data_IF_334660782033
#
_entry.id   IF_334660782033
#
_cell.length_a   1.000
_cell.length_b   1.000
_cell.length_c   1.000
_cell.angle_alpha   90.00
_cell.angle_beta   90.00
_cell.angle_gamma   90.00
#
_symmetry.space_group_name_H-M   'P 1'
#
loop_
_entity.id
_entity.type
_entity.pdbx_description
1 polymer ?
#
# COMPACT_ATOMS: atom_id res chain seq x y z
N UNK A 1 -37.37 -0.14 16.39
CA UNK A 1 -36.23 -0.24 17.65
C UNK A 1 -34.89 -0.54 16.82
N UNK A 2 -34.52 -1.08 15.84
CA UNK A 2 -33.33 -1.13 15.49
C UNK A 2 -32.30 0.11 15.00
N UNK A 3 -32.99 1.28 14.83
CA UNK A 3 -32.03 2.27 14.63
C UNK A 3 -31.47 2.91 15.76
N UNK A 4 -32.27 2.89 16.81
CA UNK A 4 -31.36 3.50 18.20
C UNK A 4 -30.39 2.77 18.48
N UNK A 5 -29.97 1.73 18.09
CA UNK A 5 -28.65 0.95 18.57
C UNK A 5 -27.57 1.44 17.98
N UNK A 6 -28.11 1.29 16.45
CA UNK A 6 -26.99 1.59 15.62
C UNK A 6 -26.31 2.91 15.91
N UNK A 7 -27.02 3.96 16.10
CA UNK A 7 -26.73 5.60 16.69
C UNK A 7 -26.26 5.01 17.79
N UNK A 8 -25.96 4.61 19.00
CA UNK A 8 -25.31 4.33 19.88
C UNK A 8 -23.89 3.49 19.68
N UNK A 9 -24.15 2.87 18.80
CA UNK A 9 -22.54 2.15 18.55
C UNK A 9 -21.58 3.15 17.35
N UNK A 10 -22.31 4.34 16.60
CA UNK A 10 -21.42 5.07 15.73
C UNK A 10 -21.18 6.20 17.04
N UNK A 11 -21.69 6.43 17.96
CA UNK A 11 -21.70 7.71 18.63
C UNK A 11 -20.86 7.23 19.97
N UNK A 12 -20.51 5.66 20.69
CA UNK A 12 -19.35 5.16 20.96
C UNK A 12 -18.35 5.17 20.12
N UNK A 13 -18.32 4.60 18.99
CA UNK A 13 -17.10 4.87 17.90
C UNK A 13 -16.68 6.12 18.05
N UNK A 14 -17.03 7.31 17.85
CA UNK A 14 -16.76 8.74 18.04
C UNK A 14 -16.07 9.01 19.60
N UNK A 15 -16.56 8.68 20.45
CA UNK A 15 -16.46 8.48 22.00
C UNK A 15 -14.93 7.77 22.12
N UNK A 16 -14.92 7.03 21.41
CA UNK A 16 -13.42 5.80 21.77
C UNK A 16 -12.25 7.06 21.14
N UNK A 17 -12.57 7.78 19.75
CA UNK A 17 -11.85 8.19 18.73
C UNK A 17 -11.15 9.56 19.09
N UNK A 18 -12.38 10.34 19.55
CA UNK A 18 -12.16 11.43 20.84
C UNK A 18 -10.91 11.09 22.08
N UNK A 19 -11.29 10.12 22.33
CA UNK A 19 -10.72 9.53 23.78
C UNK A 19 -9.10 9.46 23.57
N UNK A 20 -8.75 8.95 22.45
CA UNK A 20 -7.65 8.79 22.43
C UNK A 20 -6.89 9.64 21.78
N UNK A 21 -7.47 11.25 21.48
CA UNK A 21 -6.66 11.84 21.15
C UNK A 21 -5.57 12.90 22.55
N UNK A 22 -5.84 12.49 23.56
CA UNK A 22 -5.83 13.35 24.79
C UNK A 22 -4.30 12.84 25.27
N UNK A 23 -3.84 11.53 25.14
CA UNK A 23 -2.89 11.01 25.74
C UNK A 23 -2.11 10.88 24.39
N UNK A 24 -1.92 11.56 23.76
CA UNK A 24 -0.26 11.61 22.52
C UNK A 24 0.27 12.41 22.65
N UNK A 25 1.34 13.02 24.16
CA UNK A 25 2.42 13.47 24.17
C UNK A 25 3.38 13.47 23.60
N UNK A 26 3.67 13.85 22.13
CA UNK A 26 4.80 13.78 21.45
C UNK A 26 5.91 14.47 21.65
N UNK A 27 7.28 13.47 22.51
CA UNK A 27 8.00 14.36 23.22
C UNK A 27 9.13 14.79 21.60
N UNK A 28 8.81 15.79 21.29
CA UNK A 28 9.86 16.39 20.24
C UNK A 28 11.42 16.52 20.96
N UNK A 29 12.47 15.86 20.90
CA UNK A 29 13.74 16.59 21.46
C UNK A 29 14.06 17.72 20.11
N UNK A 30 14.10 18.62 20.76
CA UNK A 30 15.16 19.45 19.66
C UNK A 30 16.91 19.43 19.18
N UNK A 31 17.00 18.27 19.89
CA UNK A 31 18.92 17.99 19.55
C UNK A 31 18.84 17.41 18.45
N UNK A 32 18.26 16.92 17.11
CA UNK A 32 17.93 16.13 16.03
C UNK A 32 18.85 17.54 14.80
N UNK A 33 18.93 18.67 15.33
CA UNK A 33 18.98 19.61 14.02
C UNK A 33 20.69 20.39 13.91
N UNK A 34 21.73 19.56 15.16
CA UNK A 34 23.11 20.16 14.94
C UNK A 34 23.64 18.72 14.52
N UNK A 35 23.57 18.65 13.04
CA UNK A 35 24.51 17.70 12.91
C UNK A 35 26.14 18.63 12.04
N UNK A 36 26.88 17.97 13.12
CA UNK A 36 28.72 18.85 12.24
C UNK A 36 28.91 18.11 11.14
N UNK A 37 29.19 18.96 10.26
CA UNK A 37 29.35 18.29 8.68
C UNK A 37 31.19 18.17 8.70
N UNK A 38 31.56 17.37 8.92
CA UNK A 38 33.00 17.00 8.78
C UNK A 38 33.58 16.96 7.22
N UNK A 39 34.33 17.66 6.63
CA UNK A 39 34.29 17.35 5.10
C UNK A 39 35.32 16.75 4.61
N UNK A 40 36.22 15.81 5.53
CA UNK A 40 37.66 15.58 5.40
C UNK A 40 37.63 14.15 5.07
N UNK A 41 36.73 13.21 5.20
CA UNK A 41 36.31 11.84 4.05
C UNK A 41 35.40 11.50 3.24
N UNK A 42 35.02 12.52 2.26
CA UNK A 42 34.42 12.37 1.09
C UNK A 42 34.93 11.38 0.33
N UNK A 43 34.78 10.21 0.45
CA UNK A 43 34.58 9.27 -0.81
C UNK A 43 32.78 9.42 -0.97
N UNK A 44 32.53 11.08 -1.01
CA UNK A 44 31.59 11.63 -2.15
C UNK A 44 31.74 11.10 -3.65
N UNK A 45 31.85 9.64 -3.97
CA UNK A 45 31.52 9.25 -5.12
C UNK A 45 30.49 10.17 -5.76
N UNK A 46 30.60 11.07 -6.51
CA UNK A 46 29.29 11.48 -7.43
C UNK A 46 28.22 11.01 -7.52
N UNK A 47 27.26 11.40 -7.07
CA UNK A 47 26.12 10.18 -6.34
C UNK A 47 25.38 10.42 -8.25
N UNK A 48 25.60 10.15 -9.43
CA UNK A 48 25.43 10.19 -10.68
C UNK A 48 23.90 10.43 -10.41
N UNK A 49 23.16 11.63 -10.56
CA UNK A 49 21.90 11.55 -10.94
C UNK A 49 20.95 10.80 -11.36
N UNK A 50 20.70 9.40 -10.50
CA UNK A 50 19.78 8.41 -10.23
C UNK A 50 18.67 8.79 -11.18
N UNK A 51 19.20 7.77 -12.45
CA UNK A 51 18.19 7.47 -13.52
C UNK A 51 17.10 6.38 -12.64
N UNK A 52 16.21 6.83 -12.23
CA UNK A 52 14.93 6.11 -11.45
C UNK A 52 14.75 4.54 -12.51
N UNK A 53 14.87 4.57 -13.61
CA UNK A 53 14.80 3.01 -14.31
C UNK A 53 15.35 3.52 -15.74
N UNK A 54 16.47 2.34 -16.10
CA UNK A 54 17.17 2.01 -16.99
C UNK A 54 17.26 0.87 -17.59
N UNK A 55 16.85 0.52 -18.76
CA UNK A 55 16.85 -0.71 -20.04
C UNK A 55 17.95 -1.40 -19.96
N UNK A 56 19.25 -0.78 -20.56
CA UNK A 56 20.54 -1.17 -19.90
C UNK A 56 20.63 -1.57 -18.53
N UNK A 57 20.40 -1.03 -17.39
CA UNK A 57 20.92 -1.54 -15.94
C UNK A 57 19.96 -2.96 -15.99
N UNK A 58 18.58 -3.09 -16.14
CA UNK A 58 17.71 -3.80 -16.16
C UNK A 58 18.27 -5.09 -16.88
N UNK A 59 18.68 -5.28 -18.38
CA UNK A 59 19.05 -5.84 -19.13
C UNK A 59 20.68 -6.45 -18.93
N UNK A 60 21.30 -5.35 -18.02
CA UNK A 60 22.81 -5.55 -17.69
C UNK A 60 22.25 -6.82 -16.20
N UNK A 61 21.94 -6.59 -15.64
CA UNK A 61 21.05 -7.39 -14.41
C UNK A 61 20.82 -8.80 -14.64
N UNK A 62 19.41 -8.54 -15.66
CA UNK A 62 19.13 -9.96 -16.01
C UNK A 62 20.81 -10.64 -16.24
N UNK A 63 21.47 -10.06 -17.21
CA UNK A 63 22.61 -10.86 -17.66
C UNK A 63 23.52 -11.32 -16.40
N UNK A 64 23.46 -11.07 -15.03
CA UNK A 64 24.25 -11.28 -14.30
C UNK A 64 25.67 -10.43 -13.73
N UNK A 65 25.56 -9.43 -15.04
CA UNK A 65 26.68 -8.56 -15.08
C UNK A 65 27.08 -7.50 -14.07
N UNK A 66 25.72 -7.42 -13.18
CA UNK A 66 25.77 -6.09 -12.23
C UNK A 66 24.56 -6.20 -11.26
N UNK A 67 24.79 -5.63 -10.27
CA UNK A 67 23.62 -6.32 -9.17
C UNK A 67 22.15 -5.24 -9.55
N UNK A 68 21.01 -5.57 -9.39
CA UNK A 68 20.31 -4.27 -9.50
C UNK A 68 19.12 -4.39 -8.56
N UNK A 69 19.17 -2.80 -8.37
CA UNK A 69 17.98 -2.11 -7.27
C UNK A 69 17.13 -2.97 -7.03
N UNK A 70 16.48 -2.88 -5.68
CA UNK A 70 14.82 -3.71 -5.88
C UNK A 70 13.67 -3.31 -6.98
N UNK A 71 14.27 -1.86 -6.76
CA UNK A 71 13.00 -1.05 -7.88
C UNK A 71 13.13 -1.24 -9.32
N UNK A 72 14.34 -1.19 -9.68
CA UNK A 72 14.85 -1.67 -11.17
C UNK A 72 13.79 -3.52 -11.34
N UNK A 73 14.54 -4.10 -10.61
CA UNK A 73 14.11 -5.60 -10.82
C UNK A 73 12.59 -5.22 -11.08
N UNK A 74 11.87 -5.12 -9.65
CA UNK A 74 10.07 -4.98 -9.76
C UNK A 74 9.93 -4.19 -10.73
N UNK A 75 10.13 -2.93 -11.49
CA UNK A 75 9.75 -2.29 -12.53
C UNK A 75 10.12 -3.08 -13.88
N UNK A 76 11.41 -3.49 -14.02
CA UNK A 76 11.51 -4.73 -14.97
C UNK A 76 10.35 -5.94 -14.83
N UNK A 77 10.44 -6.44 -13.62
CA UNK A 77 9.16 -7.91 -13.71
C UNK A 77 7.73 -7.42 -14.18
N UNK A 78 7.59 -5.64 -13.76
CA UNK A 78 6.11 -5.43 -14.23
C UNK A 78 6.00 -5.42 -15.86
N UNK A 79 6.94 -5.18 -16.74
CA UNK A 79 7.22 -5.08 -18.16
C UNK A 79 7.20 -6.38 -18.66
N UNK A 80 7.94 -7.33 -17.67
CA UNK A 80 8.65 -8.67 -18.36
C UNK A 80 8.11 -9.65 -17.26
N UNK A 81 6.94 -10.15 -17.33
CA UNK A 81 6.59 -10.92 -16.44
C UNK A 81 7.78 -12.10 -16.43
N UNK A 82 8.24 -12.32 -14.91
CA UNK A 82 9.43 -13.21 -14.59
C UNK A 82 10.84 -12.96 -14.42
N UNK A 83 11.15 -11.68 -15.06
CA UNK A 83 12.04 -10.45 -15.03
C UNK A 83 12.97 -10.69 -13.32
N UNK A 84 12.38 -10.81 -12.55
CA UNK A 84 12.61 -11.34 -10.89
C UNK A 84 13.11 -12.61 -10.75
N UNK A 85 12.44 -13.67 -11.38
CA UNK A 85 12.76 -14.82 -11.33
C UNK A 85 13.69 -14.75 -12.24
N UNK A 86 14.55 -14.59 -12.90
CA UNK A 86 15.74 -14.43 -14.11
C UNK A 86 16.29 -13.98 -13.39
N UNK A 87 16.76 -12.37 -12.63
CA UNK A 87 17.40 -11.77 -11.90
C UNK A 87 18.07 -12.70 -10.54
N UNK A 88 16.85 -13.28 -9.98
CA UNK A 88 16.83 -14.61 -8.44
C UNK A 88 17.58 -15.96 -8.83
N UNK A 89 17.85 -16.17 -10.19
CA UNK A 89 18.34 -17.62 -10.82
C UNK A 89 17.46 -18.38 -10.63
N UNK A 90 15.97 -18.31 -10.45
CA UNK A 90 14.92 -19.49 -10.23
C UNK A 90 14.23 -19.40 -11.62
N UNK A 91 15.01 -19.95 -12.69
CA UNK A 91 14.54 -20.00 -13.89
C UNK A 91 13.79 -21.04 -14.27
N UNK A 92 13.49 -22.24 -13.24
CA UNK A 92 12.71 -23.06 -12.96
C UNK A 92 10.86 -22.99 -12.97
N UNK A 93 11.01 -21.77 -12.01
CA UNK A 93 9.38 -21.09 -12.10
C UNK A 93 9.04 -20.34 -13.22
N UNK A 94 9.93 -20.35 -14.22
CA UNK A 94 9.59 -19.37 -15.52
C UNK A 94 8.18 -19.88 -16.13
N UNK A 95 8.72 -21.45 -16.54
CA UNK A 95 7.57 -22.28 -17.17
C UNK A 95 6.24 -22.50 -16.70
N UNK A 96 6.43 -22.13 -15.33
CA UNK A 96 4.82 -22.22 -14.70
C UNK A 96 3.81 -20.30 -14.71
N UNK A 97 5.21 -19.83 -14.38
CA UNK A 97 4.41 -18.01 -14.35
C UNK A 97 4.18 -18.00 -16.43
N UNK A 98 4.74 -18.49 -17.28
CA UNK A 98 4.39 -17.87 -18.51
C UNK A 98 3.70 -18.92 -19.05
N UNK A 99 3.65 -20.05 -18.73
CA UNK A 99 2.39 -21.20 -18.85
C UNK A 99 1.46 -21.06 -18.56
N UNK A 100 1.14 -20.84 -17.12
CA UNK A 100 0.23 -20.29 -16.43
C UNK A 100 -0.41 -19.65 -17.13
N UNK A 101 0.37 -18.09 -17.03
CA UNK A 101 -0.16 -16.43 -17.50
C UNK A 101 -0.95 -16.98 -19.05
N UNK A 102 -0.12 -17.59 -19.58
CA UNK A 102 -0.71 -17.88 -21.39
C UNK A 102 -1.63 -19.18 -21.64
N UNK A 103 -1.75 -19.68 -20.66
CA UNK A 103 -2.78 -20.51 -20.68
C UNK A 103 -4.38 -19.86 -20.02
N UNK A 104 -4.17 -19.56 -18.79
CA UNK A 104 -4.85 -18.52 -19.01
C UNK A 104 -5.80 -17.69 -19.70
N UNK A 105 -4.71 -16.57 -20.03
CA UNK A 105 -5.05 -15.67 -20.75
C UNK A 105 -6.17 -15.79 -21.90
N UNK A 106 -5.02 -17.32 -22.61
CA UNK A 106 -5.47 -17.91 -23.60
C UNK A 106 -6.82 -18.24 -23.90
N UNK A 107 -7.41 -19.38 -22.51
CA UNK A 107 -8.08 -20.02 -22.65
C UNK A 107 -9.55 -18.35 -22.23
N UNK A 108 -9.02 -17.57 -21.38
CA UNK A 108 -9.94 -16.49 -20.99
C UNK A 108 -10.81 -15.67 -22.46
N UNK A 109 -9.49 -15.00 -22.95
CA UNK A 109 -9.51 -14.65 -24.23
C UNK A 109 -10.77 -15.28 -25.91
N UNK A 110 -10.28 -16.65 -25.30
CA UNK A 110 -11.21 -17.86 -26.35
C UNK A 110 -12.77 -17.54 -25.46
N UNK A 111 -13.06 -17.59 -24.27
CA UNK A 111 -14.20 -17.96 -23.90
C UNK A 111 -14.83 -16.05 -24.18
N UNK A 112 -13.80 -15.09 -24.03
CA UNK A 112 -14.71 -13.74 -23.96
C UNK A 112 -14.91 -13.21 -25.45
N UNK A 113 -14.21 -13.67 -26.34
CA UNK A 113 -14.61 -13.56 -27.83
C UNK A 113 -15.33 -14.45 -28.40
N UNK A 114 -15.64 -15.42 -28.06
CA UNK A 114 -17.61 -16.54 -27.98
C UNK A 114 -18.69 -15.71 -27.60
N UNK A 115 -18.06 -15.06 -26.30
CA UNK A 115 -19.39 -14.09 -25.45
C UNK A 115 -19.30 -13.17 -26.95
N UNK A 116 -18.41 -12.10 -27.14
CA UNK A 116 -18.85 -11.19 -27.78
C UNK A 116 -19.65 -11.28 -29.25
N UNK A 117 -19.03 -12.46 -30.00
CA UNK A 117 -19.82 -12.79 -31.01
C UNK A 117 -20.83 -13.75 -30.93
N UNK A 118 -21.39 -13.60 -29.87
CA UNK A 118 -22.85 -14.02 -29.19
C UNK A 118 -23.56 -13.47 -29.16
N UNK A 119 -23.09 -11.74 -28.13
CA UNK A 119 -23.58 -11.18 -28.37
C UNK A 119 -23.88 -9.58 -29.56
N UNK A 120 -22.75 -9.81 -30.57
CA UNK A 120 -23.13 -9.00 -31.76
C UNK A 120 -24.38 -9.96 -32.41
N UNK A 121 -24.24 -11.07 -32.28
CA UNK A 121 -25.60 -11.84 -33.16
C UNK A 121 -26.41 -11.64 -32.79
N UNK A 122 -26.68 -11.91 -31.44
CA UNK A 122 -28.20 -11.20 -30.38
C UNK A 122 -28.37 -9.81 -30.81
N UNK A 123 -27.72 -9.31 -30.63
CA UNK A 123 -28.15 -7.61 -31.02
C UNK A 123 -28.40 -7.32 -32.18
N UNK A 124 -27.90 -7.94 -33.48
CA UNK A 124 -28.50 -7.62 -34.67
C UNK A 124 -29.50 -8.62 -34.80
N UNK A 125 -29.81 -9.50 -34.30
CA UNK A 125 -31.15 -9.94 -34.37
C UNK A 125 -32.03 -9.09 -33.51
N UNK A 126 -31.83 -8.64 -32.59
CA UNK A 126 -32.94 -7.77 -31.66
C UNK A 126 -33.43 -6.55 -32.62
N UNK A 127 -32.41 -6.16 -33.56
CA UNK A 127 -32.49 -5.07 -34.65
C UNK A 127 -33.46 -5.25 -35.87
N UNK A 128 -33.56 -6.50 -35.88
CA UNK A 128 -34.29 -6.99 -37.36
C UNK A 128 -35.99 -7.32 -36.62
N UNK A 129 -36.14 -7.71 -35.65
CA UNK A 129 -37.21 -7.42 -35.17
C UNK A 129 -38.26 -6.18 -34.83
N UNK A 130 -39.34 -6.26 -35.65
CA UNK A 130 -40.17 -4.82 -35.36
C UNK A 130 -40.62 -4.43 -34.45
N UNK A 131 -40.79 -3.39 -33.68
CA UNK A 131 -41.32 -3.20 -32.43
C UNK A 131 -42.34 -3.70 -31.82
N UNK A 132 -43.06 -4.25 -32.60
CA UNK A 132 -44.64 -4.22 -32.59
C UNK A 132 -44.83 -6.09 -32.30
N UNK A 133 -43.67 -6.93 -32.58
CA UNK A 133 -43.83 -7.90 -32.15
C UNK A 133 -44.01 -8.89 -31.00
N UNK A 134 -44.51 -9.43 -30.85
CA UNK A 134 -44.85 -10.05 -29.26
C UNK A 134 -44.28 -10.98 -28.91
N UNK A 135 -44.57 -11.95 -29.85
CA UNK A 135 -43.68 -13.45 -29.18
C UNK A 135 -42.82 -13.71 -30.46
N UNK A 136 -41.38 -13.62 -30.57
CA UNK A 136 -40.11 -13.37 -31.12
C UNK A 136 -39.14 -14.49 -30.08
N UNK A 137 -39.58 -15.52 -30.52
CA UNK A 137 -37.87 -16.29 -29.45
C UNK A 137 -36.64 -16.06 -30.56
N UNK A 138 -35.34 -15.51 -29.90
CA UNK A 138 -34.60 -14.64 -30.03
C UNK A 138 -33.64 -15.98 -30.15
N UNK A 139 -33.21 -16.99 -31.29
CA UNK A 139 -32.12 -17.76 -31.19
C UNK A 139 -31.11 -18.08 -31.81
N UNK A 140 -29.92 -17.80 -31.63
CA UNK A 140 -29.80 -17.98 -30.20
C UNK A 140 -29.50 -17.54 -29.26
N UNK A 141 -29.69 -17.10 -28.09
CA UNK A 141 -29.43 -16.63 -26.61
C UNK A 141 -28.48 -16.13 -26.36
N UNK A 142 -27.91 -14.94 -25.69
CA UNK A 142 -26.49 -14.32 -25.54
C UNK A 142 -25.71 -15.51 -24.75
N UNK A 143 -24.44 -16.21 -24.83
CA UNK A 143 -24.06 -16.84 -23.89
C UNK A 143 -23.19 -16.71 -22.58
N UNK A 144 -23.98 -16.03 -21.82
CA UNK A 144 -23.61 -15.96 -20.23
C UNK A 144 -22.31 -16.39 -20.02
N UNK A 145 -22.11 -18.07 -20.24
CA UNK A 145 -21.43 -19.01 -19.55
C UNK A 145 -20.25 -19.17 -20.25
N UNK A 146 -20.24 -18.54 -21.29
CA UNK A 146 -18.44 -17.90 -21.79
C UNK A 146 -18.11 -16.97 -21.46
N UNK A 147 -18.92 -15.75 -20.91
CA UNK A 147 -18.21 -14.39 -20.18
C UNK A 147 -18.14 -15.06 -18.71
N UNK A 148 -18.56 -15.52 -18.36
CA UNK A 148 -18.18 -16.04 -17.13
C UNK A 148 -16.62 -16.78 -16.93
N UNK A 149 -16.97 -17.97 -17.34
CA UNK A 149 -15.83 -18.72 -17.92
C UNK A 149 -14.34 -17.51 -17.84
N UNK A 150 -14.69 -17.13 -19.24
CA UNK A 150 -13.70 -16.06 -19.57
C UNK A 150 -13.47 -15.01 -18.78
N UNK A 151 -14.12 -14.33 -18.23
CA UNK A 151 -13.81 -13.50 -17.11
C UNK A 151 -12.59 -13.99 -16.21
N UNK A 152 -13.62 -15.70 -15.21
CA UNK A 152 -12.28 -16.05 -14.69
C UNK A 152 -11.23 -16.78 -14.64
N UNK A 153 -10.93 -17.05 -15.97
CA UNK A 153 -9.74 -17.25 -16.56
C UNK A 153 -8.94 -15.64 -16.60
N UNK A 154 -9.42 -14.93 -17.07
CA UNK A 154 -8.35 -13.61 -17.15
C UNK A 154 -8.26 -13.28 -15.95
N UNK A 155 -8.93 -13.13 -14.71
CA UNK A 155 -8.77 -13.39 -13.44
C UNK A 155 -7.50 -13.92 -12.72
N UNK A 156 -7.13 -14.83 -13.35
CA UNK A 156 -6.48 -16.66 -13.26
C UNK A 156 -5.10 -15.87 -13.49
N UNK A 157 -4.96 -15.75 -14.79
CA UNK A 157 -3.95 -15.17 -15.05
C UNK A 157 -3.57 -13.95 -14.76
N UNK A 158 -4.00 -12.92 -14.28
CA UNK A 158 -3.71 -11.72 -13.65
C UNK A 158 -3.10 -12.20 -11.80
N UNK A 159 -3.67 -13.13 -11.51
CA UNK A 159 -3.23 -13.61 -10.29
C UNK A 159 -1.70 -14.39 -10.22
N UNK A 160 -2.15 -15.06 -11.45
CA UNK A 160 -0.89 -15.46 -11.71
C UNK A 160 0.54 -14.57 -11.88
N UNK A 161 0.72 -13.72 -12.64
CA UNK A 161 0.90 -12.30 -13.13
C UNK A 161 1.77 -11.77 -11.62
N UNK A 162 0.62 -11.62 -10.48
CA UNK A 162 0.65 -11.01 -9.32
C UNK A 162 1.63 -11.89 -8.27
N UNK A 163 1.27 -12.60 -8.42
CA UNK A 163 1.61 -13.95 -6.94
C UNK A 163 3.31 -14.18 -8.18
N UNK A 164 3.69 -13.80 -9.41
CA UNK A 164 5.05 -13.99 -9.48
C UNK A 164 5.79 -12.49 -9.46
N UNK A 165 4.85 -11.27 -9.42
CA UNK A 165 5.79 -10.27 -8.72
C UNK A 165 5.89 -10.09 -7.24
N UNK A 166 4.91 -11.06 -6.69
CA UNK A 166 5.60 -11.23 -4.91
C UNK A 166 6.11 -11.88 -4.49
N UNK A 167 6.46 -13.19 -5.17
CA UNK A 167 7.70 -14.00 -5.47
C UNK A 167 9.24 -13.35 -5.42
N UNK A 168 8.98 -12.59 -6.77
CA UNK A 168 10.14 -11.86 -7.03
C UNK A 168 10.68 -11.04 -5.98
N UNK A 169 9.95 -9.93 -5.42
CA UNK A 169 10.54 -9.37 -4.33
C UNK A 169 10.79 -10.27 -2.96
N UNK A 170 10.04 -11.06 -2.71
CA UNK A 170 10.33 -12.17 -1.68
C UNK A 170 11.68 -12.75 -1.42
N UNK A 171 11.69 -13.49 -2.96
CA UNK A 171 13.12 -13.85 -3.15
C UNK A 171 14.36 -12.98 -3.63
N UNK A 172 14.24 -11.70 -3.65
CA UNK A 172 15.73 -10.71 -3.72
C UNK A 172 16.35 -10.44 -2.31
N UNK A 173 17.25 -11.19 -2.77
CA UNK A 173 18.73 -10.96 -1.82
C UNK A 173 19.52 -9.78 -1.98
N UNK A 174 19.51 -9.74 -0.51
CA UNK A 174 20.72 -8.26 -0.35
C UNK A 174 21.04 -8.47 0.89
N UNK A 175 22.61 -7.66 1.87
CA UNK A 175 23.04 -8.51 2.86
C UNK A 175 22.90 -7.80 3.89
N UNK A 176 21.49 -7.00 3.65
CA UNK A 176 21.15 -6.26 5.08
C UNK A 176 19.73 -6.12 5.20
N UNK A 177 19.26 -5.88 6.90
CA UNK A 177 18.32 -6.60 6.78
C UNK A 177 17.74 -5.21 8.13
N UNK A 178 16.64 -4.20 7.88
CA UNK A 178 15.33 -4.58 7.34
C UNK A 178 16.04 -3.22 5.99
N UNK A 179 15.45 -4.00 4.46
CA UNK A 179 15.21 -2.71 3.59
C UNK A 179 14.26 -1.96 3.57
N UNK A 180 14.04 -0.58 3.53
CA UNK A 180 13.18 0.17 3.17
C UNK A 180 12.59 0.43 1.50
N UNK A 181 13.46 -0.33 0.80
CA UNK A 181 12.71 -0.65 -0.90
C UNK A 181 11.71 -1.97 -0.89
N UNK A 182 11.87 -3.25 0.52
CA UNK A 182 11.48 -4.08 0.21
C UNK A 182 9.92 -3.47 0.90
N UNK A 183 9.77 -3.10 1.63
CA UNK A 183 8.44 -2.08 2.63
C UNK A 183 7.88 -1.55 2.01
N UNK A 184 8.87 -0.43 0.85
CA UNK A 184 7.80 0.71 -0.27
C UNK A 184 7.30 -0.89 -1.33
N UNK A 185 8.13 -1.82 -2.15
CA UNK A 185 7.40 -2.37 -3.13
C UNK A 185 6.25 -3.23 -2.39
N UNK A 186 6.50 -3.49 -1.16
CA UNK A 186 5.43 -4.58 -0.40
C UNK A 186 3.83 -3.92 -0.61
N UNK A 187 4.15 -2.25 0.02
CA UNK A 187 2.52 -1.59 0.59
C UNK A 187 2.39 -1.00 -1.25
N UNK A 188 3.45 -1.19 -2.33
CA UNK A 188 2.55 -0.84 -3.89
C UNK A 188 1.66 -2.12 -3.85
N UNK A 189 2.50 -3.34 -3.85
CA UNK A 189 1.74 -4.45 -3.86
C UNK A 189 0.13 -5.03 -3.64
N UNK A 190 0.18 -4.47 -2.17
CA UNK A 190 -0.87 -4.58 -1.73
C UNK A 190 -0.70 -3.32 -0.36
N UNK A 191 -2.13 -2.62 -0.46
CA UNK A 191 -2.13 -1.79 1.18
C UNK A 191 -2.19 -2.74 2.17
N UNK A 192 -0.86 -1.88 3.02
CA UNK A 192 -0.80 -2.73 4.37
C UNK A 192 0.38 -3.38 4.34
N UNK A 193 1.08 -4.41 3.44
CA UNK A 193 1.96 -5.46 3.58
C UNK A 193 3.53 -4.94 3.62
N UNK A 194 3.73 -3.83 3.35
CA UNK A 194 4.96 -2.82 3.46
C UNK A 194 4.48 -2.82 5.33
N UNK A 195 3.24 -2.65 6.11
CA UNK A 195 3.08 -1.68 7.34
C UNK A 195 3.33 -3.71 8.22
N UNK A 196 2.94 -4.84 7.70
CA UNK A 196 3.05 -6.12 7.90
C UNK A 196 4.74 -6.46 7.95
N UNK A 197 5.58 -5.89 6.85
CA UNK A 197 7.25 -6.36 6.89
C UNK A 197 8.11 -5.81 8.10
N UNK A 198 7.02 -4.23 8.46
CA UNK A 198 7.73 -3.29 8.88
C UNK A 198 7.38 -4.06 10.61
N UNK A 199 6.27 -4.86 11.00
CA UNK A 199 6.10 -5.29 12.26
C UNK A 199 4.95 -4.63 12.92
N UNK A 200 4.15 -3.30 11.82
CA UNK A 200 3.31 -2.35 12.12
C UNK A 200 1.86 -2.74 12.21
N UNK A 201 1.20 -3.75 12.38
CA UNK A 201 -0.22 -4.29 12.46
C UNK A 201 -1.00 -4.03 13.24
N UNK A 202 -0.87 -2.94 13.66
CA UNK A 202 -1.91 -2.53 14.01
C UNK A 202 -2.20 -0.88 13.44
N UNK A 203 -1.68 -0.17 12.67
CA UNK A 203 -2.03 0.54 11.72
C UNK A 203 -2.57 -0.16 10.95
N UNK A 204 -3.02 -0.91 10.15
CA UNK A 204 -3.29 -2.02 8.80
C UNK A 204 -4.89 -1.65 9.00
N UNK A 205 -5.46 -1.94 9.70
CA UNK A 205 -7.21 -1.94 10.10
C UNK A 205 -7.23 -0.15 9.37
N UNK A 206 -6.13 0.83 10.02
CA UNK A 206 -6.91 2.10 9.56
C UNK A 206 -6.49 2.68 8.13
N UNK A 207 -5.99 2.56 7.60
CA UNK A 207 -5.45 2.03 5.79
C UNK A 207 -6.46 1.51 5.54
N UNK A 208 -6.75 0.20 5.69
CA UNK A 208 -7.93 -0.72 5.05
C UNK A 208 -9.67 0.23 5.33
N UNK A 209 -9.55 1.08 6.36
CA UNK A 209 -10.52 1.85 6.71
C UNK A 209 -10.66 2.56 5.89
N UNK A 210 -9.61 3.59 6.17
CA UNK A 210 -9.44 5.30 4.78
C UNK A 210 -9.66 4.31 3.29
N UNK A 211 -9.06 3.22 3.12
CA UNK A 211 -9.17 3.16 1.49
C UNK A 211 -10.75 2.72 1.21
N UNK A 212 -11.48 2.08 2.56
CA UNK A 212 -12.88 1.16 2.59
C UNK A 212 -13.77 2.67 2.04
N UNK A 213 -13.24 3.28 2.96
CA UNK A 213 -14.58 4.63 2.78
C UNK A 213 -14.64 5.39 1.64
N UNK A 214 -12.90 5.89 1.24
CA UNK A 214 -12.59 6.33 -0.46
C UNK A 214 -13.33 5.73 -1.45
N UNK A 215 -12.91 4.18 -1.99
CA UNK A 215 -13.88 3.44 -2.56
C UNK A 215 -15.34 3.60 -2.34
N UNK A 216 -16.10 3.32 -1.28
CA UNK A 216 -17.05 3.34 -0.95
C UNK A 216 -17.85 4.84 -1.43
N UNK A 217 -17.27 6.18 -1.19
CA UNK A 217 -17.76 7.04 -2.10
C UNK A 217 -17.70 7.15 -3.60
N UNK A 218 -16.22 6.64 -3.89
CA UNK A 218 -16.26 6.70 -5.48
C UNK A 218 -17.31 5.77 -6.14
N UNK A 219 -17.46 4.34 -5.26
CA UNK A 219 -18.90 3.37 -6.00
C UNK A 219 -20.10 4.33 -5.84
N UNK A 220 -20.38 4.74 -4.52
CA UNK A 220 -21.79 5.44 -4.77
C UNK A 220 -21.69 6.74 -5.77
N UNK A 221 -20.67 7.78 -5.61
CA UNK A 221 -21.11 8.70 -6.66
C UNK A 221 -21.24 8.62 -8.57
N UNK A 222 -20.03 7.49 -8.31
CA UNK A 222 -19.97 6.45 -10.04
C UNK A 222 -21.78 6.24 -10.56
N UNK A 223 -21.88 5.41 -9.40
CA UNK A 223 -23.34 4.74 -9.23
C UNK A 223 -24.29 6.06 -9.76
N UNK A 224 -24.62 6.97 -8.71
CA UNK A 224 -25.39 8.25 -8.95
C UNK A 224 -24.84 9.02 -10.19
N UNK A 225 -23.70 9.21 -10.60
CA UNK A 225 -23.16 9.78 -12.16
C UNK A 225 -24.14 9.04 -13.23
N UNK A 226 -23.77 7.90 -13.21
CA UNK A 226 -24.46 6.94 -14.28
C UNK A 226 -26.22 7.02 -14.65
N UNK A 227 -26.82 6.99 -13.39
CA UNK A 227 -28.05 7.38 -12.83
C UNK A 227 -28.90 8.42 -13.96
N UNK A 228 -27.93 9.63 -13.40
CA UNK A 228 -28.24 11.08 -13.87
C UNK A 228 -27.72 10.99 -15.43
N UNK A 229 -26.55 10.83 -16.10
CA UNK A 229 -26.26 10.86 -17.35
C UNK A 229 -27.04 9.61 -17.80
N UNK A 230 -28.22 8.63 -17.19
CA UNK A 230 -28.92 8.18 -18.19
C UNK A 230 -30.17 8.83 -18.39
N UNK A 231 -30.71 9.37 -17.40
CA UNK A 231 -32.11 10.55 -17.18
C UNK A 231 -31.98 11.69 -18.20
N UNK A 232 -30.67 12.28 -17.98
CA UNK A 232 -30.03 13.33 -18.84
C UNK A 232 -29.82 13.14 -20.59
N UNK A 233 -29.48 11.94 -21.04
CA UNK A 233 -29.85 11.10 -22.28
C UNK A 233 -31.13 10.92 -22.84
N UNK A 234 -31.92 10.18 -21.57
CA UNK A 234 -33.51 9.97 -22.26
C UNK A 234 -34.19 11.44 -22.40
N UNK A 235 -33.64 12.51 -21.16
CA UNK A 235 -34.87 13.62 -21.38
C UNK A 235 -34.14 14.23 -22.59
N UNK A 236 -32.98 14.22 -23.09
CA UNK A 236 -32.73 15.26 -24.48
C UNK A 236 -32.83 14.22 -25.53
N UNK A 237 -33.31 13.12 -25.61
CA UNK A 237 -33.82 12.44 -26.81
C UNK A 237 -34.82 13.27 -27.77
N UNK A 238 -34.75 13.45 -28.93
CA UNK A 238 -35.87 14.13 -29.82
C UNK A 238 -37.19 12.86 -30.16
N UNK A 239 -36.39 11.46 -29.96
CA UNK A 239 -37.30 10.39 -30.93
C UNK A 239 -38.46 9.68 -29.19
N UNK A 240 -38.16 10.59 -28.14
CA UNK A 240 -38.58 9.77 -27.20
C UNK A 240 -39.73 10.91 -26.59
N UNK A 241 -40.69 10.85 -25.52
CA UNK A 241 -41.41 11.80 -25.06
C UNK A 241 -40.94 11.38 -23.67
N UNK A 242 -40.05 11.77 -23.40
CA UNK A 242 -39.41 11.79 -21.76
C UNK A 242 -40.82 12.16 -20.66
N UNK A 243 -41.38 11.08 -20.11
CA UNK A 243 -41.86 11.69 -18.94
C UNK A 243 -41.47 11.36 -17.55
N UNK A 244 -40.46 11.95 -17.32
CA UNK A 244 -39.93 11.38 -16.07
C UNK A 244 -39.76 12.84 -15.08
N UNK A 245 -40.03 12.66 -14.07
CA UNK A 245 -40.01 13.89 -13.32
C UNK A 245 -38.77 14.64 -13.03
N UNK A 246 -37.45 14.18 -13.70
CA UNK A 246 -36.23 15.50 -13.60
C UNK A 246 -36.36 16.01 -14.68
N UNK A 247 -36.24 17.28 -14.78
CA UNK A 247 -35.91 17.86 -15.93
C UNK A 247 -34.77 17.72 -16.31
N UNK A 248 -34.41 18.05 -17.80
CA UNK A 248 -33.20 17.79 -18.61
C UNK A 248 -31.91 18.71 -17.37
N UNK A 249 -32.50 19.61 -17.68
CA UNK A 249 -31.19 20.82 -16.67
C UNK A 249 -31.34 20.27 -15.03
N UNK A 250 -31.71 19.94 -14.63
CA UNK A 250 -31.97 19.27 -13.41
C UNK A 250 -30.89 17.95 -13.37
N UNK A 251 -31.32 17.26 -14.30
CA UNK A 251 -30.37 15.69 -14.59
C UNK A 251 -29.01 16.59 -14.81
N UNK A 252 -28.48 17.26 -15.77
CA UNK A 252 -27.12 17.62 -15.81
C UNK A 252 -26.82 18.27 -14.96
N UNK A 253 -27.34 18.83 -14.06
CA UNK A 253 -26.98 20.00 -12.77
C UNK A 253 -26.29 18.47 -11.50
N UNK A 254 -26.75 17.41 -11.58
CA UNK A 254 -26.98 16.38 -10.58
C UNK A 254 -25.85 15.31 -11.02
N UNK A 255 -26.00 15.51 -12.60
CA UNK A 255 -24.88 14.54 -13.32
C UNK A 255 -23.28 15.18 -13.45
N UNK A 256 -23.58 16.45 -13.26
CA UNK A 256 -22.15 17.34 -12.74
C UNK A 256 -21.43 17.83 -11.40
N UNK A 257 -22.53 17.24 -10.64
CA UNK A 257 -21.95 17.55 -8.95
C UNK A 257 -21.14 15.86 -8.68
N UNK A 258 -21.94 14.91 -9.05
CA UNK A 258 -21.81 13.45 -8.67
C UNK A 258 -20.85 12.93 -9.88
N UNK A 259 -20.28 13.64 -11.05
CA UNK A 259 -18.70 13.56 -11.83
C UNK A 259 -17.46 14.23 -10.82
N UNK A 260 -17.68 15.63 -10.18
CA UNK A 260 -16.77 16.13 -9.31
C UNK A 260 -16.63 15.40 -8.21
N UNK A 261 -18.15 15.09 -7.69
CA UNK A 261 -17.87 14.19 -6.27
C UNK A 261 -16.87 12.29 -6.66
N UNK A 262 -17.45 11.77 -7.63
CA UNK A 262 -16.36 11.09 -8.26
C UNK A 262 -14.80 11.41 -7.93
N UNK A 263 -14.38 11.88 -8.97
CA UNK A 263 -13.05 12.30 -9.50
C UNK A 263 -12.16 12.98 -8.10
N UNK A 264 -13.28 13.51 -7.15
CA UNK A 264 -12.50 13.95 -5.47
C UNK A 264 -12.20 12.79 -5.06
N UNK A 265 -13.60 11.44 -5.21
CA UNK A 265 -13.20 10.24 -4.35
C UNK A 265 -11.53 9.63 -5.31
N UNK A 266 -11.59 9.73 -6.16
CA UNK A 266 -10.40 9.41 -6.69
C UNK A 266 -9.41 9.66 -6.56
N UNK A 267 -9.14 11.08 -7.10
CA UNK A 267 -8.35 11.34 -5.94
C UNK A 267 -8.10 11.15 -4.53
N UNK A 268 -8.74 11.02 -3.58
CA UNK A 268 -8.81 10.53 -2.40
C UNK A 268 -8.13 9.29 -2.08
N UNK A 269 -8.90 8.10 -3.32
CA UNK A 269 -8.29 6.91 -2.67
C UNK A 269 -7.22 6.45 -2.79
N UNK A 270 -6.54 7.45 -4.41
CA UNK A 270 -5.16 7.41 -4.56
C UNK A 270 -4.21 7.83 -3.72
N UNK A 271 -4.42 9.37 -2.65
CA UNK A 271 -3.86 9.86 -1.69
C UNK A 271 -3.66 8.94 -0.68
N UNK A 272 -5.09 8.43 0.04
CA UNK A 272 -4.34 7.33 0.98
C UNK A 272 -3.62 6.23 0.49
N UNK A 273 -3.81 5.86 -0.87
CA UNK A 273 -2.83 4.82 -1.09
C UNK A 273 -0.94 5.12 -1.26
N UNK A 274 -1.10 6.30 -1.74
CA UNK A 274 0.39 6.87 -1.73
C UNK A 274 0.79 7.20 0.00
N UNK A 275 -0.09 7.61 0.47
CA UNK A 275 0.08 7.75 2.11
C UNK A 275 0.65 6.71 2.35
N UNK A 276 -0.04 5.66 2.52
CA UNK A 276 0.58 4.48 3.28
C UNK A 276 1.53 3.89 2.48
N UNK A 277 1.95 4.04 1.16
CA UNK A 277 3.34 3.71 0.61
C UNK A 277 4.32 4.22 1.39
N UNK A 278 4.46 5.84 1.57
CA UNK A 278 5.04 6.76 2.17
C UNK A 278 5.48 6.46 3.82
N UNK A 279 4.81 5.99 4.37
CA UNK A 279 4.38 5.83 5.68
C UNK A 279 4.99 4.81 5.94
N UNK A 280 4.97 3.39 5.08
CA UNK A 280 5.94 2.22 5.01
C UNK A 280 7.38 2.20 4.83
N UNK A 281 7.50 3.31 3.78
CA UNK A 281 8.88 3.72 3.50
C UNK A 281 9.63 4.58 4.45
N UNK A 282 8.81 5.17 4.79
CA UNK A 282 9.65 6.44 6.22
C UNK A 282 9.81 5.35 7.26
N UNK A 283 9.17 4.93 8.01
CA UNK A 283 9.21 3.75 9.02
C UNK A 283 10.30 2.74 8.91
N UNK A 284 10.48 2.24 7.34
CA UNK A 284 11.89 1.16 7.27
C UNK A 284 13.20 2.12 7.41
N UNK A 285 13.13 3.46 6.96
CA UNK A 285 14.64 4.15 7.11
C UNK A 285 14.72 4.71 8.17
N UNK A 286 13.89 4.65 9.20
CA UNK A 286 13.63 4.87 10.47
C UNK A 286 14.45 3.86 11.34
N UNK A 287 13.98 2.34 11.20
CA UNK A 287 14.31 1.50 12.21
C UNK A 287 15.48 1.24 12.27
N UNK A 288 16.48 1.94 11.15
CA UNK A 288 18.00 1.83 11.43
C UNK A 288 18.37 2.92 12.44
N UNK A 289 17.61 3.64 12.98
CA UNK A 289 18.06 4.68 13.65
C UNK A 289 17.54 4.47 15.54
N UNK A 290 17.11 3.42 15.51
CA UNK A 290 16.45 2.83 16.99
C UNK A 290 18.01 2.52 17.76
N UNK A 291 18.27 3.52 18.62
CA UNK A 291 19.01 3.47 19.52
C UNK A 291 18.79 2.06 20.35
N UNK A 292 19.94 1.44 20.98
CA UNK A 292 19.91 -0.04 21.43
C UNK A 292 19.52 -0.22 23.06
N UNK A 293 18.17 -0.62 22.81
CA UNK A 293 17.22 -1.18 24.30
C UNK A 293 18.46 -1.48 24.88
N UNK A 294 19.50 -1.32 25.33
CA UNK A 294 20.75 -2.13 26.12
C UNK A 294 20.70 -0.73 26.99
N UNK A 295 19.49 -0.19 27.61
CA UNK A 295 19.70 0.61 29.09
C UNK A 295 19.42 0.35 30.10
N UNK A 296 21.11 -0.70 30.14
CA UNK A 296 20.89 -1.63 31.35
C UNK A 296 21.22 -0.71 32.17
N UNK A 297 20.88 -0.58 33.79
CA UNK A 297 21.11 0.27 35.27
C UNK A 297 22.06 -0.96 35.99
N UNK A 298 23.40 -0.99 35.86
CA UNK A 298 23.51 -2.04 36.36
C UNK A 298 24.35 -1.08 38.16
N UNK A 299 23.21 -1.85 39.08
CA UNK A 299 23.90 -1.53 39.86
C UNK A 299 24.35 -2.81 41.18
N UNK A 300 25.82 -1.97 41.40
CA UNK A 300 26.65 -3.13 41.99
C UNK A 300 26.87 -2.73 43.24
N UNK A 301 27.37 -3.24 44.38
CA UNK A 301 27.62 -3.19 46.09
C UNK A 301 29.08 -2.81 45.56
N UNK A 302 29.72 -1.29 45.62
CA UNK A 302 31.11 -0.99 45.87
C UNK A 302 31.52 -0.16 47.06
N UNK A 303 32.95 -1.29 47.83
CA UNK A 303 33.27 -0.50 48.73
C UNK A 303 34.54 0.82 47.81
N UNK A 304 34.05 1.76 48.67
CA UNK A 304 34.14 3.08 48.47
C UNK A 304 35.59 3.65 49.29
N UNK A 305 36.55 3.38 48.51
CA UNK A 305 37.69 3.76 49.67
C UNK A 305 37.57 5.63 49.46
N UNK A 306 37.94 6.33 50.81
CA UNK A 306 37.27 7.70 50.33
C UNK A 306 39.09 8.13 49.84
N UNK A 307 39.03 8.44 48.55
CA UNK A 307 40.29 9.12 47.82
C UNK A 307 39.67 11.15 47.63
N UNK A 308 39.76 11.26 48.87
CA UNK A 308 39.71 13.10 48.85
C UNK A 308 40.82 13.83 49.29
N UNK A 309 41.60 13.97 48.02
CA UNK A 309 42.36 15.43 48.26
C UNK A 309 41.82 16.59 49.32
N UNK A 310 40.54 16.64 49.19
CA UNK A 310 39.63 17.54 49.62
C UNK A 310 39.28 17.53 51.44
N UNK A 311 39.53 16.23 52.08
CA UNK A 311 39.39 16.00 53.19
C UNK A 311 39.86 16.35 54.44
N UNK A 312 41.28 16.37 54.28
CA UNK A 312 42.60 16.85 54.95
C UNK A 312 42.38 18.09 55.32
N UNK A 313 41.78 18.96 56.09
CA UNK A 313 41.91 20.00 56.59
C UNK A 313 41.32 20.07 57.39
N UNK A 314 40.69 18.99 58.78
CA UNK A 314 40.46 19.18 59.96
C UNK A 314 41.32 18.85 61.17
N UNK A 315 41.97 19.90 61.61
CA UNK A 315 42.96 19.01 62.53
C UNK A 315 42.46 18.65 63.86
N UNK A 316 41.91 17.42 64.26
CA UNK A 316 41.84 16.72 65.63
C UNK A 316 41.61 15.39 65.40
N UNK A 317 42.73 14.97 66.64
CA UNK A 317 42.91 13.75 67.35
C UNK A 317 42.52 12.69 67.59
N UNK A 318 42.61 11.18 66.92
CA UNK A 318 41.89 10.49 67.15
C UNK A 318 41.91 8.90 66.40
N UNK A 319 42.51 7.99 67.05
CA UNK A 319 42.74 6.74 66.81
C UNK A 319 41.55 6.37 65.78
N UNK A 320 41.46 6.29 64.14
CA UNK A 320 40.06 5.67 63.96
C UNK A 320 40.38 5.06 62.51
N UNK A 321 40.23 3.84 62.28
CA UNK A 321 40.31 3.07 61.15
C UNK A 321 39.79 3.85 59.97
N UNK A 322 40.35 3.34 58.62
CA UNK A 322 39.89 3.91 57.48
C UNK A 322 38.60 3.49 57.35
N UNK A 323 37.31 4.26 57.93
CA UNK A 323 35.96 4.07 57.76
C UNK A 323 35.50 3.72 56.13
N UNK A 324 35.54 2.33 55.70
CA UNK A 324 35.43 2.24 54.08
C UNK A 324 33.71 2.45 54.54
N UNK A 325 33.17 3.35 53.32
CA UNK A 325 31.78 3.77 53.10
C UNK A 325 30.84 2.28 52.07
N UNK A 326 30.57 1.68 52.47
CA UNK A 326 29.55 1.02 51.51
C UNK A 326 28.94 1.77 50.91
N UNK A 327 29.24 1.31 49.51
CA UNK A 327 28.08 2.33 48.93
C UNK A 327 27.77 1.41 47.62
N UNK A 328 26.24 2.51 46.81
CA UNK A 328 26.38 1.65 45.42
C UNK A 328 26.58 1.78 44.52
N UNK A 329 27.65 1.70 43.10
CA UNK A 329 27.65 2.15 42.20
C UNK A 329 26.80 2.24 40.88
N UNK A 330 26.40 3.22 40.94
CA UNK A 330 25.63 3.19 39.71
C UNK A 330 26.14 3.50 37.92
N UNK A 331 26.38 2.43 37.12
CA UNK A 331 26.87 2.66 36.12
C UNK A 331 25.84 2.50 35.24
N UNK A 332 25.26 3.62 34.07
CA UNK A 332 24.41 3.78 33.35
C UNK A 332 25.09 3.54 31.89
N UNK A 333 24.81 2.23 31.21
CA UNK A 333 25.28 2.61 29.80
C UNK A 333 23.86 3.00 28.63
N UNK A 334 24.63 3.47 27.67
CA UNK A 334 23.93 3.92 27.06
C UNK A 334 24.41 4.46 25.49
#
# INVERSE_FOLDING_TARGET
MRNKTLLVYILTAIACLTGFSISANAQFKEEAFTQSYNPADSTAQADTSDKMFSFKELFGGLAHKQDLRIGTMFAGSVFLPGASQIYNRDYWKLPIVYGGIGACAGIGGYYLHKYNVSKKRYNELLSMIPADATDVVITPGIDYGARRTGTWFMIGAGLIYWGSLMDGVVSYKRDEQPHPGRATIYSILLPGLGQAYNGEYWKIPIYYGGMLAAVHYLYTNNLNYQRFRRIYREATNPDIEYTGSISAETAQWYRDVYRRYRDYSIVATALVYLLQVIDANVFAYMHDFEVSDDITMKVEPAVIAPNNAYALQIPTIGSGGSEQAIGLRLGIRF
#
